data_IF_778756933058
#
_entry.id   IF_778756933058
#
_cell.length_a   1.000
_cell.length_b   1.000
_cell.length_c   1.000
_cell.angle_alpha   90.00
_cell.angle_beta   90.00
_cell.angle_gamma   90.00
#
_symmetry.space_group_name_H-M   'P 1'
#
loop_
_entity.id
_entity.type
_entity.pdbx_description
1 polymer ?
#
# COMPACT_ATOMS: atom_id res chain seq x y z
N UNK A 1 -14.96 -23.70 -0.79
CA UNK A 1 -16.05 -24.70 -1.69
C UNK A 1 -17.29 -24.88 -0.55
N UNK A 2 -17.56 -25.58 0.56
CA UNK A 2 -18.73 -25.07 1.27
C UNK A 2 -19.69 -24.15 0.71
N UNK A 3 -19.33 -22.72 1.53
CA UNK A 3 -20.18 -21.43 1.40
C UNK A 3 -20.20 -21.08 -0.02
N UNK A 4 -19.52 -21.16 -1.21
CA UNK A 4 -19.97 -21.47 -2.16
C UNK A 4 -20.80 -21.80 -3.00
N UNK A 5 -20.97 -23.54 -2.46
CA UNK A 5 -22.19 -24.58 -2.93
C UNK A 5 -23.42 -24.49 -2.21
N UNK A 6 -23.19 -23.54 -1.05
CA UNK A 6 -24.51 -23.00 -0.50
C UNK A 6 -24.87 -21.54 -0.38
N UNK A 7 -24.48 -20.90 -1.56
CA UNK A 7 -24.92 -19.16 -1.98
C UNK A 7 -25.09 -18.71 -1.27
N UNK A 8 -23.72 -18.65 0.05
CA UNK A 8 -23.59 -18.01 1.28
C UNK A 8 -22.79 -16.99 1.48
N UNK A 9 -23.38 -15.88 0.72
CA UNK A 9 -21.91 -14.78 0.83
C UNK A 9 -22.09 -13.78 2.30
N UNK A 10 -22.60 -14.05 3.13
CA UNK A 10 -21.97 -13.42 4.52
C UNK A 10 -21.87 -14.19 5.49
N UNK A 11 -21.73 -15.80 5.10
CA UNK A 11 -20.78 -16.83 5.92
C UNK A 11 -19.40 -16.58 4.81
N UNK A 12 -19.29 -15.99 3.72
CA UNK A 12 -17.97 -15.88 2.61
C UNK A 12 -17.51 -14.50 3.38
N UNK A 13 -18.04 -13.72 3.77
CA UNK A 13 -17.53 -12.24 4.39
C UNK A 13 -16.87 -12.67 5.62
N UNK A 14 -17.80 -13.42 6.54
CA UNK A 14 -17.01 -13.56 7.62
C UNK A 14 -16.35 -14.45 7.96
N UNK A 15 -15.94 -15.76 7.24
CA UNK A 15 -14.62 -16.73 6.73
C UNK A 15 -13.56 -15.75 6.78
N UNK A 16 -13.53 -15.19 5.60
CA UNK A 16 -12.70 -14.02 5.04
C UNK A 16 -12.30 -13.24 6.40
N UNK A 17 -12.94 -12.66 6.57
CA UNK A 17 -12.98 -11.58 7.67
C UNK A 17 -12.30 -12.36 9.37
N UNK A 18 -12.67 -13.43 9.37
CA UNK A 18 -11.92 -14.13 10.81
C UNK A 18 -10.82 -14.96 10.17
N UNK A 19 -10.44 -14.89 9.25
CA UNK A 19 -9.28 -15.35 8.36
C UNK A 19 -8.08 -14.89 8.00
N UNK A 20 -8.24 -13.06 8.35
CA UNK A 20 -7.05 -11.90 7.79
C UNK A 20 -5.86 -12.31 7.75
N UNK A 21 -5.08 -13.58 8.48
CA UNK A 21 -4.05 -13.93 8.76
C UNK A 21 -3.55 -14.63 7.57
N UNK A 22 -4.74 -15.43 7.36
CA UNK A 22 -4.38 -16.07 5.60
C UNK A 22 -4.65 -15.54 4.41
N UNK A 23 -4.86 -14.60 4.08
CA UNK A 23 -5.51 -14.00 3.15
C UNK A 23 -4.96 -14.39 1.64
N UNK A 24 -3.45 -14.78 1.67
CA UNK A 24 -3.02 -14.82 0.61
C UNK A 24 -3.27 -16.04 0.00
N UNK A 25 -3.48 -17.25 0.89
CA UNK A 25 -3.68 -18.63 0.51
C UNK A 25 -5.70 -18.90 0.11
N UNK A 26 -5.84 -17.71 0.51
CA UNK A 26 -7.89 -17.68 0.63
C UNK A 26 -7.68 -17.22 -0.72
N UNK A 27 -6.94 -15.64 -1.14
CA UNK A 27 -7.00 -15.41 -2.15
C UNK A 27 -6.72 -16.41 -3.49
N UNK A 28 -6.15 -17.18 -3.70
CA UNK A 28 -5.39 -18.27 -4.39
C UNK A 28 -6.58 -19.28 -4.62
N UNK A 29 -7.36 -19.69 -3.64
CA UNK A 29 -8.21 -20.74 -3.55
C UNK A 29 -9.87 -20.22 -3.85
N UNK A 30 -9.56 -19.15 -3.75
CA UNK A 30 -11.27 -18.21 -3.95
C UNK A 30 -11.83 -18.50 -5.17
N UNK A 31 -10.92 -17.93 -6.73
CA UNK A 31 -11.27 -18.62 -7.88
C UNK A 31 -12.04 -20.33 -7.90
N UNK A 32 -11.35 -20.94 -7.48
CA UNK A 32 -11.02 -22.43 -7.45
C UNK A 32 -12.53 -22.75 -6.69
N UNK A 33 -12.95 -22.02 -5.83
CA UNK A 33 -13.97 -22.41 -4.83
C UNK A 33 -15.36 -21.19 -5.22
N UNK A 34 -15.32 -20.43 -5.97
CA UNK A 34 -16.49 -20.05 -7.27
C UNK A 34 -16.67 -20.89 -7.78
N UNK A 35 -16.08 -21.65 -8.34
CA UNK A 35 -16.61 -22.79 -9.48
C UNK A 35 -17.43 -23.78 -8.89
N UNK A 36 -17.56 -24.16 -7.57
CA UNK A 36 -18.79 -24.73 -7.15
C UNK A 36 -19.71 -24.11 -6.80
N UNK A 37 -19.81 -22.66 -6.55
CA UNK A 37 -20.87 -22.10 -6.69
C UNK A 37 -22.28 -22.73 -7.70
N UNK A 38 -23.26 -23.07 -7.72
CA UNK A 38 -24.57 -22.83 -8.92
C UNK A 38 -24.32 -22.00 -9.38
N UNK A 39 -24.66 -20.34 -8.96
CA UNK A 39 -24.18 -19.47 -9.67
C UNK A 39 -23.14 -18.82 -9.29
N UNK A 40 -21.65 -18.42 -9.28
CA UNK A 40 -20.78 -17.42 -8.97
C UNK A 40 -21.03 -16.25 -9.13
N UNK A 41 -21.61 -15.52 -10.40
CA UNK A 41 -22.09 -14.24 -10.51
C UNK A 41 -23.01 -13.81 -9.38
N UNK A 42 -24.34 -14.44 -9.29
CA UNK A 42 -25.57 -14.09 -8.43
C UNK A 42 -24.87 -14.17 -6.63
N UNK A 43 -24.35 -14.78 -6.71
CA UNK A 43 -22.90 -15.47 -5.38
C UNK A 43 -22.31 -13.92 -4.74
N UNK A 44 -21.66 -13.48 -6.29
CA UNK A 44 -20.65 -12.19 -6.05
C UNK A 44 -21.64 -10.97 -5.77
N UNK A 45 -22.36 -11.13 -7.07
CA UNK A 45 -23.38 -9.54 -6.73
C UNK A 45 -24.18 -9.84 -5.03
N UNK A 46 -24.17 -10.83 -4.35
CA UNK A 46 -24.91 -10.35 -3.38
C UNK A 46 -23.84 -10.29 -2.30
N UNK A 47 -23.03 -10.81 -2.84
CA UNK A 47 -21.95 -10.31 -1.78
C UNK A 47 -20.95 -8.82 -1.67
N UNK A 48 -22.23 -7.89 -2.41
CA UNK A 48 -21.44 -6.52 -2.52
C UNK A 48 -22.81 -5.97 -1.66
N UNK A 49 -23.41 -6.85 -0.94
CA UNK A 49 -24.83 -6.23 -0.55
C UNK A 49 -24.09 -5.24 1.43
N UNK A 50 -24.56 -4.12 1.50
CA UNK A 50 -23.63 -3.78 2.58
C UNK A 50 -22.21 -2.89 2.37
N UNK A 51 -22.10 -2.88 1.25
CA UNK A 51 -20.69 -2.35 0.81
C UNK A 51 -20.40 -0.68 1.15
N UNK A 52 -21.90 0.08 1.39
CA UNK A 52 -22.08 1.42 1.92
C UNK A 52 -22.42 1.57 3.16
N UNK A 53 -22.66 0.38 3.72
CA UNK A 53 -23.86 0.23 5.02
C UNK A 53 -22.95 1.45 6.04
N UNK A 54 -22.18 1.89 6.09
CA UNK A 54 -21.59 3.16 7.10
C UNK A 54 -21.94 4.56 6.40
N UNK A 55 -21.64 5.06 5.56
CA UNK A 55 -21.88 5.96 4.91
C UNK A 55 -23.75 6.62 5.13
N UNK A 56 -24.30 5.77 5.31
CA UNK A 56 -26.06 6.26 5.52
C UNK A 56 -25.89 7.02 6.70
N UNK A 57 -24.97 6.40 7.66
CA UNK A 57 -24.99 6.53 8.73
C UNK A 57 -24.08 8.03 9.61
N UNK A 58 -23.64 8.84 8.44
CA UNK A 58 -22.42 10.01 8.44
C UNK A 58 -21.66 10.35 9.37
N UNK A 59 -20.96 8.63 9.74
CA UNK A 59 -19.81 8.22 10.19
C UNK A 59 -19.03 7.98 9.23
N UNK A 60 -17.74 9.03 9.78
CA UNK A 60 -16.49 8.56 8.53
C UNK A 60 -16.18 7.49 8.46
N UNK A 61 -17.03 6.60 6.98
CA UNK A 61 -16.70 6.03 7.14
C UNK A 61 -15.23 4.81 6.80
N UNK A 62 -13.96 6.17 6.36
CA UNK A 62 -12.99 6.03 6.56
C UNK A 62 -12.23 5.40 7.55
N UNK A 63 -13.00 5.08 8.61
CA UNK A 63 -12.37 5.03 10.14
C UNK A 63 -12.81 3.61 10.64
N UNK A 64 -13.73 2.91 10.10
CA UNK A 64 -14.12 1.55 10.06
C UNK A 64 -13.39 0.13 9.49
N UNK A 65 -12.82 -0.20 10.30
CA UNK A 65 -11.45 -1.27 9.94
C UNK A 65 -12.89 -2.47 9.47
N UNK A 66 -13.91 -2.98 9.72
CA UNK A 66 -14.86 -3.81 9.50
C UNK A 66 -15.57 -3.33 7.81
N UNK A 67 -16.01 -2.25 7.79
CA UNK A 67 -16.48 -1.77 6.30
C UNK A 67 -15.04 -1.84 5.62
N UNK A 68 -13.46 -1.31 5.64
CA UNK A 68 -13.08 -1.59 4.92
C UNK A 68 -12.62 -3.10 4.44
N UNK A 69 -12.44 -3.63 5.64
CA UNK A 69 -12.31 -5.46 5.63
C UNK A 69 -13.60 -5.89 4.77
N UNK A 70 -14.87 -5.52 4.73
CA UNK A 70 -15.64 -6.10 3.73
C UNK A 70 -16.06 -5.28 2.48
N UNK A 71 -15.50 -4.10 1.98
CA UNK A 71 -14.59 -3.73 1.08
C UNK A 71 -13.63 -4.03 -0.03
N UNK A 72 -12.63 -4.48 0.74
CA UNK A 72 -11.89 -5.61 0.37
C UNK A 72 -12.50 -6.90 -0.38
N UNK A 73 -12.79 -7.31 0.25
CA UNK A 73 -13.39 -8.88 0.06
C UNK A 73 -14.33 -8.47 -0.93
N UNK A 74 -15.48 -7.73 -0.89
CA UNK A 74 -16.08 -7.23 -2.32
C UNK A 74 -15.16 -7.63 -3.57
N UNK A 75 -13.96 -6.35 -3.64
CA UNK A 75 -13.45 -6.33 -4.38
C UNK A 75 -12.57 -7.69 -5.03
N UNK A 76 -12.18 -8.69 -3.78
CA UNK A 76 -11.28 -10.09 -3.91
C UNK A 76 -12.72 -10.88 -4.89
N UNK A 77 -13.21 -10.70 -4.07
CA UNK A 77 -14.61 -11.84 -5.26
C UNK A 77 -14.97 -11.21 -6.79
N UNK A 78 -15.14 -9.96 -6.85
CA UNK A 78 -15.34 -9.76 -8.79
C UNK A 78 -13.92 -9.71 -9.15
N UNK A 79 -12.62 -9.69 -8.34
CA UNK A 79 -11.61 -9.96 -9.20
C UNK A 79 -11.28 -11.95 -9.49
N UNK A 80 -11.70 -12.26 -8.49
CA UNK A 80 -11.78 -13.85 -8.67
C UNK A 80 -13.19 -14.22 -9.89
N UNK A 81 -13.75 -13.69 -9.78
CA UNK A 81 -14.70 -13.91 -10.80
C UNK A 81 -14.43 -13.77 -12.18
N UNK A 82 -13.34 -12.44 -12.07
CA UNK A 82 -12.67 -11.97 -13.97
C UNK A 82 -11.77 -12.75 -13.94
N UNK A 83 -10.83 -13.26 -13.06
CA UNK A 83 -10.51 -14.46 -13.35
C UNK A 83 -11.36 -16.14 -13.62
N UNK A 84 -11.84 -15.94 -13.03
CA UNK A 84 -12.55 -17.13 -13.38
C UNK A 84 -13.28 -17.57 -14.81
N UNK A 85 -13.96 -16.26 -15.36
CA UNK A 85 -14.08 -15.74 -16.82
C UNK A 85 -12.94 -16.11 -17.68
N UNK A 86 -11.94 -15.72 -17.44
CA UNK A 86 -10.66 -15.51 -18.18
C UNK A 86 -9.96 -17.42 -18.40
N UNK A 87 -10.19 -17.77 -17.12
CA UNK A 87 -9.48 -19.61 -17.72
C UNK A 87 -10.80 -20.30 -17.74
N UNK A 88 -11.96 -19.70 -18.04
CA UNK A 88 -13.21 -20.55 -18.75
C UNK A 88 -13.90 -19.99 -19.56
N UNK A 89 -13.36 -20.55 -20.89
CA UNK A 89 -13.81 -20.35 -22.04
C UNK A 89 -15.42 -21.13 -22.80
N UNK A 90 -15.46 -22.02 -21.21
CA UNK A 90 -16.40 -23.17 -21.65
C UNK A 90 -18.10 -22.36 -21.72
N UNK A 91 -18.68 -22.72 -22.67
CA UNK A 91 -20.11 -21.99 -22.56
C UNK A 91 -21.15 -22.37 -21.58
N UNK A 92 -20.66 -23.09 -20.75
CA UNK A 92 -21.82 -23.54 -19.43
C UNK A 92 -21.74 -22.22 -18.04
N UNK A 93 -21.44 -21.13 -18.06
CA UNK A 93 -21.52 -20.21 -17.27
C UNK A 93 -21.73 -19.15 -17.77
N UNK A 94 -22.76 -18.93 -18.72
CA UNK A 94 -22.95 -17.45 -19.40
C UNK A 94 -23.50 -16.28 -18.22
N UNK A 95 -22.94 -15.19 -18.79
CA UNK A 95 -23.47 -13.89 -18.24
C UNK A 95 -24.86 -13.61 -18.86
N UNK A 96 -25.91 -13.89 -18.29
CA UNK A 96 -26.89 -13.56 -18.63
C UNK A 96 -27.62 -12.42 -18.78
N UNK A 97 -28.71 -11.84 -19.56
CA UNK A 97 -29.22 -10.27 -19.52
C UNK A 97 -29.85 -10.07 -17.87
N UNK A 98 -30.34 -10.74 -17.30
CA UNK A 98 -30.56 -11.25 -15.98
C UNK A 98 -30.04 -10.52 -14.89
N UNK A 99 -28.59 -11.49 -15.02
CA UNK A 99 -27.27 -11.05 -14.22
C UNK A 99 -26.99 -9.82 -14.64
N UNK A 100 -26.59 -8.97 -15.49
CA UNK A 100 -26.22 -7.90 -15.80
C UNK A 100 -27.26 -6.76 -15.43
N UNK A 101 -28.84 -7.20 -15.74
CA UNK A 101 -29.78 -6.40 -15.36
C UNK A 101 -29.24 -5.89 -13.87
N UNK A 102 -29.19 -7.20 -12.51
CA UNK A 102 -28.55 -6.85 -11.38
C UNK A 102 -27.92 -5.99 -10.92
N UNK A 103 -26.55 -5.98 -11.44
CA UNK A 103 -25.61 -5.57 -11.82
C UNK A 103 -25.56 -4.02 -12.25
N UNK A 104 -26.64 -3.37 -13.03
CA UNK A 104 -26.70 -2.85 -13.57
C UNK A 104 -27.66 -1.42 -12.02
N UNK A 105 -28.55 -2.01 -11.63
CA UNK A 105 -29.24 -1.94 -10.15
C UNK A 105 -28.47 -1.16 -9.25
N UNK A 106 -27.37 -1.81 -8.99
CA UNK A 106 -26.30 -1.62 -8.05
C UNK A 106 -25.34 -0.64 -8.40
N UNK A 107 -24.57 -0.82 -9.60
CA UNK A 107 -24.32 0.26 -10.05
C UNK A 107 -25.04 1.37 -10.13
N UNK A 108 -26.12 1.43 -11.01
CA UNK A 108 -27.02 2.91 -10.17
C UNK A 108 -26.89 3.30 -8.90
N UNK A 109 -27.43 2.41 -7.91
CA UNK A 109 -27.12 2.71 -6.52
C UNK A 109 -25.55 3.41 -6.15
N UNK A 110 -24.81 3.14 -6.74
CA UNK A 110 -23.51 3.23 -6.40
C UNK A 110 -22.90 4.47 -6.71
N UNK A 111 -23.42 5.14 -8.19
CA UNK A 111 -23.14 5.91 -8.69
C UNK A 111 -22.69 7.00 -8.12
N UNK A 112 -24.05 7.92 -7.94
CA UNK A 112 -24.51 8.99 -7.06
C UNK A 112 -23.25 9.10 -5.11
N UNK A 113 -23.10 7.82 -5.20
CA UNK A 113 -21.94 7.80 -3.63
C UNK A 113 -20.70 8.63 -4.40
N UNK A 114 -20.59 8.17 -5.42
CA UNK A 114 -18.90 8.74 -6.15
C UNK A 114 -18.57 10.14 -6.29
N UNK A 115 -19.89 10.85 -6.83
CA UNK A 115 -19.92 12.26 -7.28
C UNK A 115 -19.64 12.81 -5.97
N UNK A 116 -19.26 13.33 -4.70
CA UNK A 116 -18.74 13.89 -3.54
C UNK A 116 -17.81 13.09 -3.52
N UNK A 117 -16.67 11.80 -3.96
CA UNK A 117 -15.86 11.74 -3.84
C UNK A 117 -14.18 12.51 -3.90
N UNK A 118 -13.96 12.78 -3.26
CA UNK A 118 -12.24 13.62 -2.65
C UNK A 118 -11.02 12.84 -3.61
N UNK A 119 -11.06 12.99 -4.83
CA UNK A 119 -10.02 11.96 -6.04
C UNK A 119 -8.36 12.34 -5.49
N UNK A 120 -8.52 13.61 -4.94
CA UNK A 120 -7.04 13.93 -4.16
C UNK A 120 -6.67 13.13 -3.21
N UNK A 121 -7.69 13.56 -2.04
CA UNK A 121 -7.83 12.60 -0.67
C UNK A 121 -7.39 11.19 -0.82
N UNK A 122 -7.90 10.31 -1.72
CA UNK A 122 -7.99 8.73 -2.03
C UNK A 122 -6.76 8.57 -2.39
N UNK A 123 -5.66 9.51 -2.64
CA UNK A 123 -4.13 8.97 -2.87
C UNK A 123 -3.98 8.01 -3.94
N UNK A 124 -4.55 8.24 -4.57
CA UNK A 124 -4.68 6.51 -6.15
C UNK A 124 -5.40 5.60 -5.62
N UNK A 125 -5.94 5.36 -4.36
CA UNK A 125 -6.36 4.14 -3.58
C UNK A 125 -7.54 3.58 -3.08
N UNK A 126 -8.59 4.29 -4.31
CA UNK A 126 -10.14 4.53 -3.30
C UNK A 126 -10.81 2.76 -3.68
N UNK A 127 -11.36 2.17 -2.67
CA UNK A 127 -11.72 1.60 -2.39
C UNK A 127 -13.40 1.20 -3.53
N UNK A 128 -14.01 2.34 -3.31
CA UNK A 128 -15.25 3.15 -4.00
C UNK A 128 -15.01 2.75 -5.28
N UNK A 129 -14.23 3.61 -5.84
CA UNK A 129 -13.90 3.85 -6.97
C UNK A 129 -13.47 2.54 -7.63
N UNK A 130 -12.82 1.76 -7.42
CA UNK A 130 -12.12 1.09 -7.66
C UNK A 130 -13.32 -0.88 -8.27
N UNK A 131 -14.04 -0.36 -6.96
CA UNK A 131 -15.07 -1.47 -7.02
C UNK A 131 -16.22 -1.27 -7.88
N UNK A 132 -16.68 0.14 -8.21
CA UNK A 132 -17.24 0.23 -9.02
C UNK A 132 -16.87 -0.06 -10.40
N UNK A 133 -15.82 0.60 -11.02
CA UNK A 133 -14.81 0.56 -12.22
C UNK A 133 -15.16 -1.19 -12.67
N UNK A 134 -14.85 -1.94 -11.16
CA UNK A 134 -14.29 -3.62 -11.14
C UNK A 134 -16.01 -3.88 -11.52
N UNK A 135 -16.83 -3.81 -11.16
CA UNK A 135 -18.27 -4.09 -11.22
C UNK A 135 -18.67 -3.81 -12.54
N UNK A 136 -18.02 -2.57 -13.39
CA UNK A 136 -18.88 -2.57 -14.65
C UNK A 136 -17.63 -3.08 -15.70
N UNK A 137 -16.42 -3.44 -15.53
CA UNK A 137 -15.84 -4.39 -16.11
C UNK A 137 -16.32 -6.39 -16.20
N UNK A 138 -16.56 -6.91 -15.01
CA UNK A 138 -16.54 -8.08 -14.66
C UNK A 138 -17.93 -8.37 -15.19
N UNK A 139 -18.71 -7.82 -15.20
CA UNK A 139 -20.30 -8.10 -16.06
C UNK A 139 -20.47 -7.43 -16.89
N UNK A 140 -19.74 -6.76 -17.82
CA UNK A 140 -19.46 -6.22 -19.38
C UNK A 140 -20.92 -5.16 -19.23
N UNK A 141 -20.88 -4.64 -18.60
CA UNK A 141 -21.78 -3.46 -18.63
C UNK A 141 -21.39 -1.76 -18.50
N UNK A 142 -20.02 -1.85 -18.42
CA UNK A 142 -19.60 -0.48 -18.67
C UNK A 142 -20.30 0.34 -20.09
N UNK A 143 -21.02 -0.03 -21.17
CA UNK A 143 -20.93 0.70 -22.33
C UNK A 143 -22.63 1.14 -22.13
N UNK A 144 -23.41 0.87 -20.95
CA UNK A 144 -24.85 1.62 -20.19
C UNK A 144 -24.25 3.43 -19.60
N UNK A 145 -23.06 3.39 -19.54
CA UNK A 145 -22.51 4.29 -18.55
C UNK A 145 -21.45 5.44 -19.45
N UNK A 146 -21.43 6.71 -19.22
CA UNK A 146 -20.57 7.74 -19.88
C UNK A 146 -19.43 7.32 -19.78
N UNK A 147 -18.38 7.30 -20.63
CA UNK A 147 -16.80 7.11 -20.71
C UNK A 147 -16.33 8.05 -20.31
N UNK A 148 -16.97 9.16 -19.93
CA UNK A 148 -16.12 10.71 -19.85
C UNK A 148 -16.41 10.45 -18.25
N UNK A 149 -17.55 10.16 -17.76
CA UNK A 149 -17.55 10.19 -15.85
C UNK A 149 -16.73 9.11 -15.58
N UNK A 150 -16.58 7.80 -16.20
CA UNK A 150 -15.63 6.81 -15.75
C UNK A 150 -14.49 7.08 -15.77
N UNK A 151 -14.05 7.81 -17.08
CA UNK A 151 -12.31 7.99 -16.55
C UNK A 151 -12.13 9.37 -15.65
N UNK A 152 -13.04 10.20 -15.34
CA UNK A 152 -13.36 10.97 -13.84
C UNK A 152 -12.85 10.14 -12.81
N UNK A 153 -12.97 9.43 -12.74
CA UNK A 153 -12.98 8.00 -11.49
C UNK A 153 -11.29 7.28 -11.90
N UNK A 154 -10.93 7.15 -12.60
CA UNK A 154 -9.31 6.49 -13.07
C UNK A 154 -8.42 6.94 -12.29
N UNK A 155 -8.21 8.44 -11.79
CA UNK A 155 -7.19 9.33 -10.98
C UNK A 155 -7.00 8.46 -9.35
N UNK A 156 -8.46 8.17 -9.29
CA UNK A 156 -8.66 7.70 -7.69
C UNK A 156 -7.90 6.18 -7.40
N UNK A 157 -7.95 5.68 -8.78
CA UNK A 157 -7.31 4.07 -8.39
C UNK A 157 -6.31 3.87 -9.01
N UNK A 158 -5.11 5.08 -9.71
CA UNK A 158 -3.97 4.72 -10.46
C UNK A 158 -2.71 4.11 -9.79
N UNK A 159 -2.95 3.79 -8.27
CA UNK A 159 -2.19 3.16 -7.85
C UNK A 159 -2.21 1.10 -7.85
N UNK A 160 -3.20 0.88 -7.97
CA UNK A 160 -3.37 -0.38 -7.54
C UNK A 160 -3.12 -1.20 -9.19
N UNK A 161 -2.56 -2.22 -8.83
CA UNK A 161 -1.96 -2.97 -9.65
C UNK A 161 -3.19 -3.05 -10.88
N UNK A 162 -3.93 -3.33 -11.04
CA UNK A 162 -5.35 -3.85 -11.75
C UNK A 162 -5.98 -2.58 -12.77
N UNK A 163 -5.58 -1.43 -11.95
CA UNK A 163 -6.47 -0.36 -13.00
C UNK A 163 -5.70 -0.40 -14.70
N UNK A 164 -4.70 -0.91 -15.09
CA UNK A 164 -4.38 -1.09 -16.29
C UNK A 164 -5.67 -2.13 -17.57
N UNK A 165 -5.71 -3.02 -16.29
CA UNK A 165 -6.49 -4.36 -17.36
C UNK A 165 -7.66 -4.17 -17.10
N UNK A 166 -8.01 -3.40 -15.89
CA UNK A 166 -9.45 -2.55 -15.79
C UNK A 166 -9.85 -1.42 -16.83
N UNK A 167 -8.50 -0.36 -17.24
CA UNK A 167 -9.06 0.42 -18.17
C UNK A 167 -9.02 -0.39 -19.67
N UNK A 168 -8.52 -1.44 -20.09
CA UNK A 168 -8.58 -1.95 -21.23
C UNK A 168 -9.73 -2.33 -21.22
N UNK A 169 -10.20 -3.52 -20.30
CA UNK A 169 -11.60 -3.94 -20.28
C UNK A 169 -12.69 -3.52 -20.09
N UNK A 170 -12.87 -1.85 -19.49
CA UNK A 170 -13.93 -0.42 -19.77
C UNK A 170 -13.81 -0.22 -21.23
N UNK A 171 -12.62 -0.27 -22.19
CA UNK A 171 -12.70 0.16 -23.78
C UNK A 171 -11.94 1.88 -23.61
N UNK A 172 -11.60 1.92 -22.43
CA UNK A 172 -10.57 2.80 -22.35
C UNK A 172 -9.53 3.81 -22.69
N UNK A 173 -8.91 2.48 -23.49
CA UNK A 173 -7.35 2.64 -24.45
C UNK A 173 -7.67 4.27 -25.05
N UNK A 174 -8.40 4.15 -25.96
CA UNK A 174 -8.11 5.26 -26.46
C UNK A 174 -8.79 6.48 -26.18
N UNK A 175 -9.00 6.68 -24.58
CA UNK A 175 -8.95 7.98 -23.61
C UNK A 175 -7.76 8.25 -23.43
N UNK A 176 -7.11 7.63 -23.17
CA UNK A 176 -5.15 7.06 -21.72
C UNK A 176 -4.58 8.84 -22.27
N UNK A 177 -4.22 9.02 -23.71
CA UNK A 177 -3.42 10.17 -23.75
C UNK A 177 -4.23 11.40 -23.09
N UNK A 178 -5.92 11.58 -23.06
CA UNK A 178 -6.37 12.57 -22.61
C UNK A 178 -6.39 12.79 -20.44
N UNK A 179 -6.52 11.48 -20.34
CA UNK A 179 -6.51 11.02 -18.98
C UNK A 179 -4.71 11.17 -17.85
N UNK A 180 -3.62 10.70 -19.33
CA UNK A 180 -2.43 11.37 -18.72
C UNK A 180 -2.25 12.52 -18.36
N UNK A 181 -2.62 13.56 -19.61
CA UNK A 181 -2.42 14.89 -18.94
C UNK A 181 -3.06 15.39 -18.13
N UNK A 182 -4.17 14.69 -17.63
CA UNK A 182 -5.06 15.23 -16.50
C UNK A 182 -4.00 14.85 -15.42
N UNK A 183 -3.44 13.48 -15.12
CA UNK A 183 -2.70 13.24 -14.17
C UNK A 183 -1.44 14.02 -13.94
N UNK A 184 -0.59 14.42 -14.97
CA UNK A 184 0.47 15.21 -15.24
C UNK A 184 -0.26 16.61 -14.60
N UNK A 185 -1.03 17.31 -14.93
CA UNK A 185 -1.39 18.47 -15.03
C UNK A 185 -2.03 18.38 -12.78
N UNK A 186 -2.04 17.46 -12.18
CA UNK A 186 -2.55 16.99 -11.65
C UNK A 186 -1.16 16.75 -10.17
N UNK A 187 0.12 16.66 -11.11
CA UNK A 187 1.40 16.64 -9.84
C UNK A 187 1.47 15.04 -9.59
N UNK A 188 1.02 13.85 -10.73
CA UNK A 188 1.10 12.57 -10.34
C UNK A 188 1.68 12.29 -11.45
N UNK A 189 2.84 12.59 -11.56
CA UNK A 189 3.90 12.24 -13.30
C UNK A 189 4.34 10.82 -12.99
N UNK A 190 4.63 10.12 -11.61
CA UNK A 190 4.97 8.78 -11.59
C UNK A 190 3.63 8.01 -12.24
N UNK A 191 2.59 7.94 -11.46
CA UNK A 191 1.61 7.37 -12.04
C UNK A 191 1.01 7.40 -13.91
N UNK A 192 1.30 9.02 -14.40
CA UNK A 192 0.91 9.44 -15.53
C UNK A 192 2.29 8.26 -16.47
N UNK A 193 3.46 8.59 -16.14
CA UNK A 193 4.67 7.62 -16.93
C UNK A 193 4.10 6.29 -16.77
N UNK A 194 3.87 5.72 -15.54
CA UNK A 194 3.39 4.18 -15.56
C UNK A 194 2.36 3.98 -16.68
N UNK A 195 1.35 4.98 -17.03
CA UNK A 195 0.01 4.28 -17.30
C UNK A 195 0.02 4.61 -19.28
N UNK A 196 1.66 5.58 -19.60
CA UNK A 196 2.37 5.72 -20.72
C UNK A 196 3.23 4.28 -21.25
N UNK A 197 4.02 3.91 -20.30
CA UNK A 197 4.19 2.78 -20.45
C UNK A 197 3.47 1.40 -20.53
N UNK A 198 2.36 1.61 -19.89
CA UNK A 198 1.06 0.62 -20.24
C UNK A 198 0.75 0.24 -21.46
N UNK A 199 0.58 1.38 -21.71
CA UNK A 199 -0.52 1.67 -22.92
C UNK A 199 0.64 2.10 -24.44
N UNK A 200 2.01 2.10 -23.89
CA UNK A 200 3.30 2.18 -25.32
C UNK A 200 2.89 3.24 -26.13
N UNK A 201 2.17 4.58 -25.00
CA UNK A 201 2.24 6.10 -25.46
C UNK A 201 3.56 6.79 -25.16
N UNK A 202 4.59 6.01 -24.84
CA UNK A 202 5.52 7.30 -24.44
C UNK A 202 6.55 7.92 -25.49
N UNK A 203 6.07 7.65 -27.07
CA UNK A 203 6.59 8.58 -27.39
C UNK A 203 6.04 9.91 -27.64
N UNK A 204 4.95 10.03 -26.91
CA UNK A 204 3.95 11.05 -26.64
C UNK A 204 4.26 11.50 -25.70
N UNK A 205 4.41 11.19 -24.49
CA UNK A 205 4.97 11.02 -23.39
C UNK A 205 6.31 10.80 -22.46
N UNK A 206 7.57 11.59 -23.12
CA UNK A 206 9.10 10.67 -22.96
C UNK A 206 9.22 10.99 -21.43
N UNK A 207 9.30 9.58 -20.70
CA UNK A 207 9.23 9.16 -19.16
C UNK A 207 10.60 10.48 -18.76
N UNK A 208 11.68 10.31 -19.92
CA UNK A 208 13.19 10.94 -18.84
C UNK A 208 12.90 12.44 -18.64
N UNK A 209 12.61 13.56 -19.70
CA UNK A 209 11.97 14.78 -19.44
C UNK A 209 10.76 14.72 -18.21
N UNK A 210 9.80 13.79 -18.35
CA UNK A 210 9.00 13.99 -17.22
C UNK A 210 9.46 13.77 -15.83
N UNK A 211 10.39 12.51 -16.21
CA UNK A 211 10.90 12.64 -14.28
C UNK A 211 11.98 13.82 -13.47
N UNK A 212 12.46 14.41 -14.99
CA UNK A 212 13.25 15.79 -13.98
C UNK A 212 12.74 16.74 -14.53
N UNK A 213 11.49 16.72 -14.98
CA UNK A 213 10.57 18.29 -14.92
C UNK A 213 9.84 18.05 -13.67
N UNK A 214 9.75 16.78 -12.77
CA UNK A 214 8.87 16.56 -11.32
C UNK A 214 10.18 16.53 -10.28
N UNK A 215 11.05 16.22 -10.44
CA UNK A 215 12.14 16.51 -9.79
C UNK A 215 12.69 17.85 -9.56
N UNK A 216 12.50 18.93 -10.81
CA UNK A 216 13.01 20.07 -10.36
C UNK A 216 11.55 21.04 -9.56
N UNK A 217 10.42 20.71 -9.82
CA UNK A 217 9.35 21.29 -9.40
C UNK A 217 9.33 20.82 -7.74
N UNK A 218 9.86 19.23 -7.43
CA UNK A 218 9.87 19.38 -6.08
C UNK A 218 11.06 20.40 -5.55
N UNK A 219 12.34 20.45 -6.51
CA UNK A 219 13.72 21.11 -6.01
C UNK A 219 12.96 22.80 -6.08
N UNK A 220 12.54 22.99 -6.75
CA UNK A 220 12.24 24.74 -7.18
C UNK A 220 11.40 25.37 -5.63
N UNK A 221 10.15 24.47 -4.92
CA UNK A 221 9.63 24.50 -4.07
C UNK A 221 10.41 25.53 -2.86
N UNK A 222 12.06 25.02 -2.90
CA UNK A 222 13.43 25.56 -2.26
C UNK A 222 13.65 27.07 -2.33
N UNK A 223 13.17 27.83 -3.35
CA UNK A 223 13.73 28.64 -4.28
C UNK A 223 13.35 30.05 -3.67
N UNK A 224 11.83 30.30 -3.41
CA UNK A 224 10.38 30.92 -3.45
C UNK A 224 10.47 31.27 -1.75
N UNK A 225 10.82 30.93 -0.54
CA UNK A 225 10.59 31.18 0.56
C UNK A 225 12.30 31.28 1.60
N UNK A 226 12.68 32.32 1.02
CA UNK A 226 13.97 33.06 1.92
C UNK A 226 13.40 33.84 3.13
N UNK A 227 13.34 32.25 3.85
CA UNK A 227 12.59 32.73 5.59
C UNK A 227 11.42 31.72 5.97
N UNK A 228 11.90 30.72 5.71
CA UNK A 228 10.92 29.32 6.34
C UNK A 228 11.18 29.02 7.71
N UNK A 229 10.36 28.85 9.09
CA UNK A 229 10.83 28.17 10.28
C UNK A 229 11.24 26.55 9.36
N UNK A 230 12.44 25.95 11.01
CA UNK A 230 12.84 24.95 10.31
C UNK A 230 12.16 23.61 10.71
N UNK A 231 10.55 24.12 10.72
CA UNK A 231 9.64 22.65 10.72
C UNK A 231 9.46 22.52 9.04
N UNK A 232 9.56 23.73 8.39
CA UNK A 232 8.48 23.80 7.18
C UNK A 232 9.64 23.24 6.09
N UNK A 233 11.34 23.06 6.16
CA UNK A 233 12.39 22.76 5.63
C UNK A 233 12.36 21.11 5.65
N UNK A 234 12.05 20.96 7.01
CA UNK A 234 12.02 19.33 7.16
C UNK A 234 10.99 18.25 6.41
N UNK A 235 10.17 19.12 6.31
CA UNK A 235 8.44 18.31 5.38
C UNK A 235 9.26 18.57 3.85
N UNK A 236 9.57 20.09 3.29
CA UNK A 236 10.26 19.75 1.81
C UNK A 236 11.11 18.81 1.67
N UNK A 237 12.19 18.62 2.44
CA UNK A 237 13.55 17.65 2.29
C UNK A 237 12.93 16.17 2.80
N UNK A 238 11.76 15.67 3.41
CA UNK A 238 10.85 14.21 3.32
C UNK A 238 10.37 14.27 1.81
N UNK A 239 9.55 15.31 1.34
CA UNK A 239 8.98 15.24 0.33
C UNK A 239 9.89 15.12 -1.02
N UNK A 240 11.26 15.51 -0.80
CA UNK A 240 11.68 15.11 -2.11
C UNK A 240 12.98 14.18 -2.35
N UNK A 241 13.41 13.57 -0.83
CA UNK A 241 13.86 11.92 -0.64
C UNK A 241 12.05 11.03 -0.88
N UNK A 242 11.18 11.77 -0.83
CA UNK A 242 9.96 10.62 -1.34
C UNK A 242 9.93 10.46 -2.68
N UNK A 243 10.35 11.54 -3.64
CA UNK A 243 10.28 11.65 -4.71
C UNK A 243 11.40 11.08 -5.58
N UNK A 244 12.43 11.14 -5.19
CA UNK A 244 13.77 10.68 -5.49
C UNK A 244 13.80 8.79 -5.20
N UNK A 245 13.30 8.87 -4.05
CA UNK A 245 12.59 7.23 -4.46
C UNK A 245 11.42 6.87 -5.13
N UNK A 246 10.55 7.29 -5.60
CA UNK A 246 10.09 7.29 -6.49
C UNK A 246 10.57 7.13 -7.73
N UNK A 247 11.37 8.04 -8.07
CA UNK A 247 11.70 8.31 -9.07
C UNK A 247 12.79 7.36 -10.04
N UNK A 248 14.11 6.71 -8.45
CA UNK A 248 14.58 5.76 -8.99
C UNK A 248 13.57 4.36 -9.02
N UNK A 249 12.36 4.29 -8.25
CA UNK A 249 11.45 2.57 -8.57
C UNK A 249 11.60 3.10 -10.23
N UNK A 250 10.84 4.17 -10.46
CA UNK A 250 9.97 4.37 -11.98
C UNK A 250 11.51 4.02 -13.10
N UNK A 251 12.66 4.52 -12.78
CA UNK A 251 13.85 3.85 -13.56
C UNK A 251 13.86 2.91 -13.84
N UNK A 252 13.91 2.13 -12.65
CA UNK A 252 14.16 0.52 -12.01
C UNK A 252 13.44 -0.06 -13.05
N UNK A 253 12.23 -0.02 -12.82
CA UNK A 253 10.63 -0.76 -13.24
C UNK A 253 10.80 -0.46 -14.82
N UNK A 254 10.88 0.38 -15.41
CA UNK A 254 10.58 1.23 -16.79
C UNK A 254 12.76 0.53 -17.60
N UNK A 255 13.15 0.34 -16.96
CA UNK A 255 14.59 0.50 -17.34
C UNK A 255 15.46 1.28 -17.93
N UNK A 256 15.17 2.47 -17.36
CA UNK A 256 15.69 3.46 -17.83
C UNK A 256 17.11 3.99 -17.76
N UNK A 257 17.80 3.16 -16.64
CA UNK A 257 19.19 3.58 -16.05
C UNK A 257 20.08 4.37 -17.15
N UNK A 258 20.55 3.69 -18.39
CA UNK A 258 20.86 4.30 -19.63
C UNK A 258 20.89 5.45 -19.73
N UNK A 259 19.44 6.19 -19.91
CA UNK A 259 19.21 7.46 -20.41
C UNK A 259 19.13 8.16 -18.98
N UNK A 260 18.93 7.69 -17.70
CA UNK A 260 18.54 8.21 -16.71
C UNK A 260 19.64 7.84 -15.13
N UNK A 261 20.94 7.78 -15.49
CA UNK A 261 21.50 7.49 -14.67
C UNK A 261 21.12 7.36 -12.73
N UNK A 262 21.10 6.49 -12.19
CA UNK A 262 20.59 6.11 -10.56
C UNK A 262 21.38 7.11 -9.52
N UNK A 263 22.69 6.75 -9.94
CA UNK A 263 23.66 7.18 -8.94
C UNK A 263 24.12 8.64 -8.11
N UNK A 264 23.25 9.53 -9.48
CA UNK A 264 23.60 11.39 -8.60
C UNK A 264 22.11 11.28 -7.52
N UNK A 265 20.91 10.45 -7.81
CA UNK A 265 20.29 10.24 -7.21
C UNK A 265 20.03 9.14 -6.05
N UNK A 266 20.36 8.74 -5.95
CA UNK A 266 20.58 7.64 -4.66
C UNK A 266 22.11 8.46 -4.26
N UNK A 267 23.00 9.16 -4.40
CA UNK A 267 23.71 10.33 -3.49
C UNK A 267 23.13 10.95 -2.59
N UNK A 268 22.10 12.03 -3.37
CA UNK A 268 21.57 12.54 -2.80
C UNK A 268 19.98 12.08 -1.97
N UNK A 269 19.73 10.95 -1.98
CA UNK A 269 18.80 10.40 -1.24
C UNK A 269 19.77 10.17 0.75
N UNK A 270 21.05 9.60 -0.05
CA UNK A 270 21.92 9.54 1.15
C UNK A 270 22.48 10.69 2.00
N UNK A 271 22.35 11.89 1.25
CA UNK A 271 22.69 13.23 1.85
C UNK A 271 21.35 14.06 2.50
N UNK A 272 19.96 13.27 1.90
CA UNK A 272 18.79 13.97 2.71
C UNK A 272 18.83 12.80 4.20
N UNK A 273 19.03 11.71 4.41
CA UNK A 273 19.12 10.79 4.93
C UNK A 273 20.00 11.20 6.25
N UNK A 274 21.54 11.36 5.84
CA UNK A 274 22.42 12.11 7.30
C UNK A 274 22.23 12.76 7.39
N UNK A 275 21.37 14.20 6.86
CA UNK A 275 21.43 15.27 7.25
C UNK A 275 19.95 15.84 8.15
N UNK A 276 18.95 14.63 7.93
CA UNK A 276 17.93 14.10 8.92
C UNK A 276 18.26 13.38 10.02
N UNK A 277 19.13 11.86 10.01
CA UNK A 277 20.02 11.86 11.20
C UNK A 277 20.97 12.46 11.96
N UNK A 278 21.40 14.06 11.38
CA UNK A 278 22.22 14.41 12.03
C UNK A 278 21.24 15.67 12.65
N UNK A 279 20.43 16.09 12.42
CA UNK A 279 19.14 16.84 12.97
C UNK A 279 18.85 16.32 14.42
N UNK A 280 18.32 14.80 14.38
CA UNK A 280 18.05 14.38 15.14
C UNK A 280 18.63 14.19 16.39
N UNK A 281 19.99 13.40 15.86
CA UNK A 281 20.82 13.65 17.26
C UNK A 281 21.47 15.21 17.35
N UNK A 282 21.37 16.19 16.91
CA UNK A 282 21.38 17.24 17.87
C UNK A 282 20.57 17.85 18.40
N UNK A 283 19.31 17.80 18.26
CA UNK A 283 17.96 17.74 19.17
C UNK A 283 18.30 16.54 20.14
N UNK A 284 18.66 15.49 20.19
CA UNK A 284 18.39 14.61 21.06
C UNK A 284 20.00 15.35 22.35
N UNK A 285 20.93 15.54 21.64
CA UNK A 285 22.28 16.01 22.31
C UNK A 285 21.35 17.49 23.12
N UNK A 286 20.86 18.63 22.65
CA UNK A 286 20.22 20.23 23.28
C UNK A 286 19.41 19.54 24.41
N UNK A 287 18.63 18.30 25.12
CA UNK A 287 17.62 18.14 25.88
C UNK A 287 18.87 18.23 27.15
N UNK A 288 18.49 19.69 28.17
CA UNK A 288 18.95 19.50 29.33
C UNK A 288 19.14 18.71 30.39
N UNK A 289 20.41 18.12 30.43
CA UNK A 289 20.71 16.71 31.27
C UNK A 289 20.31 17.30 32.97
N UNK A 290 19.82 16.60 33.10
CA UNK A 290 18.42 16.58 34.54
C UNK A 290 19.68 16.40 35.19
N UNK A 291 20.21 17.55 36.03
CA UNK A 291 21.12 17.94 36.79
C UNK A 291 20.40 16.50 37.79
N UNK A 292 20.82 15.52 37.96
CA UNK A 292 20.36 14.47 39.22
C UNK A 292 21.19 15.17 40.57
N UNK A 293 20.34 15.50 41.67
CA UNK A 293 20.42 15.78 42.43
C UNK A 293 21.79 15.19 44.17
N UNK A 294 22.71 15.71 44.10
CA UNK A 294 23.71 15.07 44.98
C UNK A 294 22.91 14.97 46.09
N UNK A 295 22.86 13.37 46.40
CA UNK A 295 22.92 12.70 47.70
C UNK A 295 24.03 13.18 48.75
N UNK A 296 23.69 13.92 49.98
CA UNK A 296 24.40 14.46 50.93
C UNK A 296 23.29 14.36 51.79
N UNK A 297 22.93 13.63 52.87
CA UNK A 297 22.40 12.77 53.62
C UNK A 297 22.73 13.75 55.04
N UNK A 298 21.32 13.50 55.88
CA UNK A 298 21.08 14.03 57.08
C UNK A 298 19.91 13.62 57.52
N UNK A 299 19.36 12.36 58.01
CA UNK A 299 18.55 12.11 58.96
C UNK A 299 17.72 13.04 59.72
N UNK A 300 16.37 12.44 60.22
CA UNK A 300 15.42 12.38 60.94
C UNK A 300 14.13 13.75 61.14
N UNK A 301 13.01 13.67 60.68
CA UNK A 301 11.77 13.56 61.67
C UNK A 301 10.43 13.17 61.19
N UNK A 302 9.22 12.42 61.86
CA UNK A 302 8.51 11.14 61.64
C UNK A 302 6.86 11.57 61.21
N UNK A 303 6.48 10.98 60.75
CA UNK A 303 4.89 10.77 60.18
C UNK A 303 3.80 11.83 61.04
N UNK A 304 2.65 12.09 60.07
CA UNK A 304 1.55 11.35 60.03
C UNK A 304 0.53 12.10 59.27
N UNK A 305 -0.40 11.50 58.94
CA UNK A 305 -1.93 11.38 57.82
C UNK A 305 -2.32 13.28 57.49
N UNK A 306 -3.06 13.16 56.48
CA UNK A 306 -4.51 12.94 55.90
C UNK A 306 -4.11 13.58 54.54
N UNK A 307 -5.58 13.12 53.61
CA UNK A 307 -5.99 13.73 52.50
C UNK A 307 -6.98 14.85 52.48
N UNK A 308 -7.98 15.33 51.70
CA UNK A 308 -7.96 15.20 50.17
C UNK A 308 -7.63 16.69 49.85
N UNK A 309 -7.18 17.38 48.46
CA UNK A 309 -7.69 18.15 47.94
C UNK A 309 -7.43 17.76 46.26
N UNK A 310 -9.28 17.93 45.73
CA UNK A 310 -8.98 18.35 43.95
C UNK A 310 -8.52 19.12 42.81
N UNK A 311 -7.52 19.07 42.01
CA UNK A 311 -7.92 19.89 40.97
C UNK A 311 -6.23 19.49 39.99
N UNK A 312 -7.43 18.64 39.00
CA UNK A 312 -7.03 18.85 36.95
C UNK A 312 -6.18 19.66 36.92
N UNK A 313 -4.89 18.54 36.92
CA UNK A 313 -4.29 18.33 35.42
C UNK A 313 -4.53 17.54 34.86
N UNK A 314 -4.68 17.80 32.59
CA UNK A 314 -4.91 16.18 32.22
C UNK A 314 -3.50 15.63 31.73
N UNK A 315 -2.82 14.39 32.39
CA UNK A 315 -1.70 13.89 31.27
C UNK A 315 -2.16 13.90 30.24
N UNK A 316 -0.65 14.09 29.50
CA UNK A 316 -0.44 13.89 27.41
C UNK A 316 -0.73 12.59 27.90
N UNK A 317 -1.25 12.36 26.42
CA UNK A 317 -1.43 11.25 25.66
C UNK A 317 0.35 10.52 25.58
N UNK A 318 0.35 9.60 25.57
CA UNK A 318 1.49 8.79 25.43
C UNK A 318 1.24 9.14 23.99
N UNK A 319 2.13 9.16 22.98
CA UNK A 319 2.19 9.47 21.41
C UNK A 319 2.50 7.58 21.22
N UNK A 320 1.27 6.70 21.36
CA UNK A 320 1.04 5.51 20.28
C UNK A 320 1.76 5.92 18.50
N UNK A 321 2.67 4.94 18.11
CA UNK A 321 3.18 5.12 17.30
C UNK A 321 2.35 4.73 16.57
N UNK A 322 1.61 5.62 15.36
CA UNK A 322 0.79 5.26 14.02
C UNK A 322 1.77 3.82 13.18
N UNK A 323 0.37 2.44 13.11
CA UNK A 323 0.85 1.60 12.59
C UNK A 323 1.31 1.36 10.67
N UNK A 324 1.39 2.78 10.43
CA UNK A 324 1.04 2.87 8.67
C UNK A 324 2.00 3.13 8.23
N UNK A 325 3.43 2.91 8.62
CA UNK A 325 4.66 2.53 7.86
C UNK A 325 4.87 1.30 7.22
N UNK A 326 3.92 0.17 7.17
CA UNK A 326 4.01 -0.58 6.43
C UNK A 326 3.76 -0.77 4.84
N UNK A 327 4.53 0.31 3.66
CA UNK A 327 4.64 -0.33 2.83
C UNK A 327 4.66 -1.77 2.51
N UNK A 328 3.35 -2.36 1.49
CA UNK A 328 3.34 -3.72 1.26
C UNK A 328 3.67 -3.40 -0.09
N UNK A 329 5.55 -3.83 0.43
CA UNK A 329 6.29 -4.49 -0.32
C UNK A 329 6.52 -5.80 -0.57
N UNK A 330 5.33 -6.21 -1.83
CA UNK A 330 5.76 -7.99 -1.96
C UNK A 330 6.79 -8.20 -2.23
N UNK A 331 7.61 -9.16 -2.39
CA UNK A 331 8.76 -9.88 -2.96
C UNK A 331 8.53 -9.95 -4.65
N UNK A 332 9.83 -10.15 -4.87
CA UNK A 332 9.97 -10.33 -6.57
C UNK A 332 9.93 -12.04 -6.24
N UNK A 333 9.78 -12.78 -7.22
CA UNK A 333 9.76 -13.99 -7.29
C UNK A 333 11.47 -14.38 -7.56
N UNK A 334 11.94 -15.34 -6.75
CA UNK A 334 12.75 -15.88 -7.49
C UNK A 334 12.76 -17.46 -7.13
N UNK A 335 12.86 -18.00 -8.77
CA UNK A 335 12.98 -19.22 -8.59
C UNK A 335 14.42 -19.75 -8.23
N UNK A 336 14.38 -20.63 -7.33
CA UNK A 336 15.67 -21.62 -6.95
C UNK A 336 15.44 -23.15 -6.74
N UNK A 337 15.34 -23.91 -7.23
CA UNK A 337 14.93 -25.29 -6.52
C UNK A 337 15.68 -25.66 -5.23
N UNK A 338 14.72 -26.57 -4.77
CA UNK A 338 14.30 -27.59 -3.65
C UNK A 338 15.87 -28.59 -3.35
N UNK A 339 16.37 -28.17 -2.37
CA UNK A 339 17.20 -29.44 -1.56
C UNK A 339 16.71 -30.09 -0.36
N UNK A 340 16.44 -31.55 -0.76
CA UNK A 340 15.93 -32.34 0.41
C UNK A 340 16.76 -32.15 1.74
N UNK A 341 16.06 -32.44 2.88
CA UNK A 341 16.36 -32.38 4.43
C UNK A 341 17.34 -33.59 4.38
N UNK A 342 17.56 -33.54 5.88
CA UNK A 342 17.94 -34.81 6.70
C UNK A 342 17.50 -34.12 8.05
N UNK A 343 17.18 -35.38 9.30
CA UNK A 343 16.18 -35.45 10.12
C UNK A 343 17.51 -34.80 11.69
N UNK A 344 17.18 -34.86 12.70
CA UNK A 344 17.62 -34.57 13.55
C UNK A 344 18.24 -35.50 14.70
N UNK A 345 19.41 -35.33 15.28
CA UNK A 345 19.52 -35.59 17.01
C UNK A 345 19.72 -34.74 17.87
N UNK A 346 19.07 -35.01 18.29
CA UNK A 346 19.66 -35.04 20.12
C UNK A 346 20.67 -35.09 20.74
N UNK A 347 21.34 -34.88 21.64
CA UNK A 347 21.96 -35.35 22.82
C UNK A 347 22.62 -34.01 23.35
N UNK A 348 22.64 -34.55 25.10
CA UNK A 348 22.92 -33.71 26.38
C UNK A 348 24.26 -33.27 26.76
N UNK A 349 24.52 -32.17 27.33
CA UNK A 349 26.14 -31.65 27.69
C UNK A 349 26.60 -32.13 28.79
N UNK A 350 28.17 -32.30 28.84
CA UNK A 350 28.35 -31.93 30.17
C UNK A 350 29.55 -30.81 30.59
N UNK A 351 29.43 -29.88 31.69
CA UNK A 351 30.32 -29.20 32.47
C UNK A 351 31.81 -29.32 32.25
N UNK A 352 32.62 -28.06 32.59
CA UNK A 352 33.61 -27.94 32.81
C UNK A 352 34.87 -28.29 33.13
N UNK A 353 36.20 -26.67 32.66
CA UNK A 353 37.22 -26.61 33.63
C UNK A 353 38.88 -26.92 32.71
N UNK A 354 39.08 -25.91 33.15
CA UNK A 354 40.72 -26.15 33.36
C UNK A 354 41.60 -24.93 32.15
N UNK A 355 42.24 -24.00 32.59
CA UNK A 355 43.75 -23.75 31.79
C UNK A 355 44.01 -24.76 31.52
N UNK A 356 45.48 -23.48 30.76
CA UNK A 356 46.39 -23.46 30.16
C UNK A 356 46.94 -23.07 28.76
N UNK A 357 47.63 -21.98 29.08
CA UNK A 357 48.53 -21.04 28.06
C UNK A 357 49.52 -22.10 27.62
N UNK A 358 50.37 -21.55 26.04
CA UNK A 358 51.17 -21.57 25.99
C UNK A 358 51.70 -21.46 24.49
N UNK A 359 52.16 -20.04 23.81
CA UNK A 359 52.97 -19.97 22.92
C UNK A 359 53.34 -20.38 21.46
N UNK A 360 52.66 -19.82 20.38
CA UNK A 360 53.93 -19.18 20.03
C UNK A 360 54.98 -20.19 18.81
N UNK A 361 55.21 -20.13 18.16
CA UNK A 361 56.43 -19.45 17.29
C UNK A 361 56.68 -20.52 16.12
N UNK A 362 57.14 -19.72 15.34
CA UNK A 362 57.70 -20.01 13.66
C UNK A 362 57.44 -20.74 12.56
N UNK A 363 56.67 -19.88 11.28
CA UNK A 363 57.30 -19.77 10.09
C UNK A 363 57.88 -20.87 9.37
N UNK A 364 56.99 -20.68 8.15
CA UNK A 364 57.85 -20.60 7.28
C UNK A 364 57.24 -20.38 5.70
N UNK A 365 57.27 -18.96 4.89
CA UNK A 365 57.10 -18.65 3.22
C UNK A 365 58.12 -19.48 2.82
N UNK A 366 57.44 -20.06 1.81
CA UNK A 366 58.55 -19.85 0.70
C UNK A 366 57.27 -19.72 -0.94
N UNK A 367 57.74 -19.54 -1.99
CA UNK A 367 57.28 -18.62 -3.04
C UNK A 367 57.30 -19.61 -4.36
N UNK A 368 56.45 -19.48 -5.45
CA UNK A 368 56.82 -19.77 -6.81
C UNK A 368 55.23 -20.57 -6.77
N UNK A 369 54.88 -20.96 -7.90
CA UNK A 369 54.44 -20.70 -9.10
C UNK A 369 52.92 -19.68 -9.66
#
# INVERSE_FOLDING_TARGET
MKLCEEMDAEGLHKFISDNRKNLSFIREEVPVALRSAVNPFILVLDSLKGFYAGEILGSNGKKDGNLLGLRRTCLMLMESLEQLLADSLSDEQILTSDIKEKAKVIAKEWKPKLDHLDIEASSGNSLESHAFLQLLATFDIASEFDQDEICTLIPAVTRRRQTVDLCRSLGLSHKMPGLINVLLDSGREIEAINLAYAFKLTEQFAPVPLLKSYLKEEGQKRCHKSKLEACLLTEINERELSALKAVIKCIEEHKLEEQYPVDPLQKRILQLEKAKADKRRAAEAAKPQSKRPRATGSVYTPRITSMPDKSFYRAPPERFAYPYDRQYVYAAEAHHPTLMGSAPYTISPPHTTYYGNGYQVQYQTAYLH
#
